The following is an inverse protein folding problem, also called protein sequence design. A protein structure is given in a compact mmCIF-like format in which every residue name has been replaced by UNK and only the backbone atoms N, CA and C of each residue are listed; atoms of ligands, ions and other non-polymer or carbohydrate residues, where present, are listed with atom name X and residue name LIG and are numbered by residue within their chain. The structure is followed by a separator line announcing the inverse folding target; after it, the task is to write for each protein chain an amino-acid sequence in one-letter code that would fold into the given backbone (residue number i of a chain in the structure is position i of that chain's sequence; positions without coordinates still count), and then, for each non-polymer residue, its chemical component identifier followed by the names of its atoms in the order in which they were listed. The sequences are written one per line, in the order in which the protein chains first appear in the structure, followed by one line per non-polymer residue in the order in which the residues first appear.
data_IF_346778649648
#
_entry.id   IF_346778649648
#
_cell.length_a   1.000
_cell.length_b   1.000
_cell.length_c   1.000
_cell.angle_alpha   90.00
_cell.angle_beta   90.00
_cell.angle_gamma   90.00
#
_symmetry.space_group_name_H-M   'P 1'
#
loop_
_entity.id
_entity.type
_entity.pdbx_description
1 polymer ?
#
# COMPACT_ATOMS: atom_id res chain seq x y z
N UNK A 1 -11.36 48.35 -44.93
CA UNK A 1 -10.45 47.48 -45.20
C UNK A 1 -10.01 46.85 -43.47
N UNK A 2 -10.92 46.52 -42.73
CA UNK A 2 -9.90 46.17 -41.07
C UNK A 2 -9.24 45.01 -41.39
N UNK A 3 -7.45 45.38 -40.78
CA UNK A 3 -6.67 44.89 -40.85
C UNK A 3 -6.58 44.24 -38.91
N UNK A 4 -7.23 42.92 -38.75
CA UNK A 4 -7.20 42.58 -37.23
C UNK A 4 -6.35 41.42 -37.09
N UNK A 5 -5.10 42.43 -36.36
CA UNK A 5 -4.49 41.50 -35.31
C UNK A 5 -4.34 40.54 -34.54
N UNK A 6 -4.40 39.17 -34.71
CA UNK A 6 -4.49 38.33 -34.18
C UNK A 6 -3.42 37.81 -32.44
N UNK A 7 -3.94 38.25 -31.79
CA UNK A 7 -3.25 38.15 -30.33
C UNK A 7 -3.53 36.36 -29.91
N UNK A 8 -2.39 35.94 -29.85
CA UNK A 8 -2.56 34.24 -29.11
C UNK A 8 -1.72 34.76 -28.11
N UNK A 9 -3.04 34.27 -27.20
CA UNK A 9 -2.70 34.61 -25.65
C UNK A 9 -2.74 32.77 -25.58
N UNK A 10 -1.56 32.19 -25.28
CA UNK A 10 -0.97 31.37 -24.91
C UNK A 10 -1.02 30.73 -23.44
N UNK A 11 -1.85 30.31 -23.06
CA UNK A 11 -2.14 29.75 -21.75
C UNK A 11 -1.25 28.96 -21.28
N UNK A 12 -0.51 29.60 -20.19
CA UNK A 12 0.71 28.27 -19.69
C UNK A 12 -0.31 27.53 -18.73
N UNK A 13 -0.95 26.58 -18.46
CA UNK A 13 -1.21 25.59 -17.05
C UNK A 13 -0.24 25.01 -16.67
N UNK A 14 -0.11 25.40 -15.23
CA UNK A 14 0.91 25.27 -14.34
C UNK A 14 0.17 24.04 -13.78
N UNK A 15 0.71 22.78 -13.71
CA UNK A 15 0.58 21.47 -13.75
C UNK A 15 1.58 21.59 -12.37
N UNK A 16 0.80 21.85 -11.25
CA UNK A 16 1.43 21.16 -9.71
C UNK A 16 1.74 19.85 -9.51
N UNK A 17 2.67 19.73 -9.82
CA UNK A 17 3.66 18.62 -9.37
C UNK A 17 3.22 18.42 -8.09
N UNK A 18 2.41 17.78 -7.42
CA UNK A 18 2.33 17.59 -5.94
C UNK A 18 3.67 16.32 -5.72
N UNK A 19 5.06 16.98 -4.90
CA UNK A 19 5.84 16.12 -4.66
C UNK A 19 5.46 15.21 -3.94
N UNK A 20 5.09 14.06 -4.17
CA UNK A 20 5.17 13.01 -3.07
C UNK A 20 5.83 12.36 -1.78
N UNK A 21 6.13 12.81 -0.69
CA UNK A 21 7.56 12.42 0.40
C UNK A 21 7.27 11.24 1.02
N UNK A 22 8.23 10.07 0.68
CA UNK A 22 7.90 8.66 1.34
C UNK A 22 9.06 8.63 2.44
N UNK A 23 8.22 8.51 3.53
CA UNK A 23 9.14 8.35 4.36
C UNK A 23 9.30 6.41 4.69
N UNK A 24 10.46 6.31 3.87
CA UNK A 24 11.48 5.04 4.09
C UNK A 24 12.22 4.86 4.75
N UNK A 25 12.57 3.52 5.39
CA UNK A 25 13.25 3.09 5.77
C UNK A 25 13.79 1.44 5.95
N UNK A 26 14.82 0.65 5.61
CA UNK A 26 15.61 -0.53 5.08
C UNK A 26 14.76 -0.91 4.20
N UNK A 27 14.18 -0.12 3.42
CA UNK A 27 13.91 -0.41 1.93
C UNK A 27 12.36 -0.44 1.98
N UNK A 28 11.46 -0.26 3.42
CA UNK A 28 10.08 -0.49 3.77
C UNK A 28 9.40 1.15 3.84
N UNK A 29 8.57 1.25 3.09
CA UNK A 29 7.73 2.80 3.06
C UNK A 29 6.62 2.87 4.14
N UNK A 30 6.73 3.59 4.83
CA UNK A 30 5.68 3.74 5.85
C UNK A 30 4.85 4.55 5.57
N UNK A 31 3.46 4.51 6.04
CA UNK A 31 2.07 4.49 5.42
C UNK A 31 1.63 5.49 6.54
N UNK A 32 0.68 6.24 5.99
CA UNK A 32 -0.31 6.79 7.26
C UNK A 32 -1.24 5.68 7.26
N UNK A 33 -0.79 5.29 8.55
CA UNK A 33 -1.97 3.70 9.14
C UNK A 33 -0.65 2.72 9.50
N UNK A 34 -1.32 1.14 9.50
CA UNK A 34 -0.71 0.14 10.28
C UNK A 34 0.29 -0.41 9.12
N UNK A 35 0.06 -0.10 8.21
CA UNK A 35 0.54 -1.19 6.95
C UNK A 35 1.65 -0.17 6.35
N UNK A 36 2.62 -1.24 6.32
CA UNK A 36 4.21 -0.98 5.93
C UNK A 36 4.12 -1.87 4.44
N UNK A 37 4.23 -0.78 3.17
CA UNK A 37 4.75 -1.59 1.97
C UNK A 37 6.02 -1.90 1.93
N UNK A 38 6.44 -3.01 0.95
CA UNK A 38 7.89 -3.71 1.37
C UNK A 38 8.04 -3.57 -0.12
N UNK A 39 7.44 -3.80 -1.18
CA UNK A 39 7.30 -3.56 -2.32
C UNK A 39 5.90 -3.14 -3.16
N UNK A 40 6.11 -2.44 -4.24
CA UNK A 40 7.14 -2.02 -5.02
C UNK A 40 7.93 -0.76 -4.00
N UNK A 41 8.59 -0.24 -5.18
CA UNK A 41 9.24 0.87 -4.59
C UNK A 41 8.63 1.96 -5.34
N UNK A 42 8.70 3.47 -5.40
CA UNK A 42 8.26 4.33 -6.32
C UNK A 42 8.61 4.71 -7.67
N UNK A 43 8.34 4.85 -8.18
CA UNK A 43 8.16 4.98 -9.52
C UNK A 43 9.10 3.49 -10.03
N UNK A 44 8.90 2.70 -9.53
CA UNK A 44 9.30 1.23 -10.18
C UNK A 44 9.00 0.70 -11.61
N UNK A 45 9.74 0.77 -12.72
CA UNK A 45 9.16 -0.11 -13.82
C UNK A 45 8.48 -1.17 -13.54
N UNK A 46 7.46 -1.89 -13.96
CA UNK A 46 6.57 -2.93 -13.37
C UNK A 46 5.91 -3.63 -14.97
N UNK A 47 6.16 -5.37 -14.84
CA UNK A 47 5.20 -5.56 -15.72
C UNK A 47 5.05 -6.89 -15.68
N UNK A 48 5.46 -8.01 -16.72
CA UNK A 48 5.62 -9.49 -16.00
C UNK A 48 4.14 -10.28 -16.38
N UNK A 49 3.90 -11.41 -14.84
CA UNK A 49 2.73 -12.17 -15.47
C UNK A 49 1.86 -11.38 -14.40
N UNK A 50 2.12 -10.93 -13.15
CA UNK A 50 1.56 -10.19 -12.34
C UNK A 50 2.13 -9.22 -11.72
N UNK A 51 0.92 -8.04 -11.33
CA UNK A 51 1.66 -7.17 -10.24
C UNK A 51 1.89 -7.56 -9.15
N UNK A 52 3.19 -7.74 -7.99
CA UNK A 52 3.26 -7.84 -7.13
C UNK A 52 3.81 -6.65 -6.17
N UNK A 53 2.70 -6.74 -4.74
CA UNK A 53 2.32 -5.63 -3.92
C UNK A 53 3.12 -6.40 -2.61
N UNK A 54 4.08 -6.01 -1.83
CA UNK A 54 4.00 -6.95 -0.75
C UNK A 54 3.96 -5.93 0.58
N UNK A 55 3.16 -6.16 1.50
CA UNK A 55 2.42 -5.20 3.02
C UNK A 55 3.01 -6.13 3.87
N UNK A 56 3.43 -5.46 5.06
CA UNK A 56 4.06 -5.73 6.07
C UNK A 56 2.43 -5.27 7.00
N UNK A 57 1.91 -6.10 7.82
CA UNK A 57 0.01 -5.92 8.37
C UNK A 57 0.40 -5.63 9.78
N UNK A 58 1.27 -5.76 10.64
CA UNK A 58 1.77 -5.88 12.13
C UNK A 58 2.01 -4.65 12.46
N UNK A 59 2.28 -3.19 11.80
CA UNK A 59 2.61 -1.62 12.00
C UNK A 59 4.01 -2.05 12.56
N UNK A 60 5.11 -2.62 11.75
CA UNK A 60 6.55 -2.87 12.32
C UNK A 60 6.29 -3.89 13.58
N UNK A 61 5.94 -5.03 13.77
CA UNK A 61 5.70 -5.61 14.85
C UNK A 61 5.18 -5.22 16.01
N UNK A 62 4.42 -3.98 15.89
CA UNK A 62 3.54 -3.58 17.28
C UNK A 62 2.42 -4.29 16.93
N UNK A 63 1.96 -4.48 16.42
CA UNK A 63 0.10 -5.04 15.79
C UNK A 63 0.02 -6.12 16.13
N UNK A 64 -0.67 -7.03 16.56
CA UNK A 64 -0.79 -8.54 16.58
C UNK A 64 -1.32 -8.74 15.59
N UNK A 65 -1.07 -10.07 14.87
CA UNK A 65 -2.01 -10.58 13.71
C UNK A 65 -3.27 -10.75 13.99
N UNK A 66 -4.03 -11.04 13.27
CA UNK A 66 -5.45 -11.59 13.40
C UNK A 66 -5.88 -12.93 13.37
N UNK A 67 -6.58 -13.33 14.42
CA UNK A 67 -7.67 -12.61 14.29
C UNK A 67 -7.84 -11.75 15.89
N UNK A 68 -8.70 -10.28 15.40
CA UNK A 68 -8.70 -9.34 16.24
C UNK A 68 -9.68 -9.48 16.98
N UNK A 69 -10.10 -9.01 18.52
CA UNK A 69 -11.45 -9.42 19.38
C UNK A 69 -11.92 -8.11 18.77
N UNK A 70 -13.47 -7.98 18.68
CA UNK A 70 -14.33 -7.18 18.18
C UNK A 70 -14.15 -5.71 18.86
N UNK A 71 -14.08 -5.66 19.78
CA UNK A 71 -13.07 -4.16 20.83
C UNK A 71 -12.02 -4.48 21.25
N UNK A 72 -11.06 -5.11 20.47
CA UNK A 72 -9.66 -4.87 20.60
C UNK A 72 -9.44 -3.28 20.25
N UNK A 73 -8.48 -2.18 21.25
CA UNK A 73 -8.74 -1.45 20.49
C UNK A 73 -7.65 -0.85 19.66
N UNK A 74 -7.00 -1.57 19.20
CA UNK A 74 -6.31 -1.08 17.70
C UNK A 74 -6.64 -2.54 16.98
N UNK A 75 -7.07 -2.72 16.17
CA UNK A 75 -6.66 -3.49 14.66
C UNK A 75 -6.96 -2.90 13.36
N UNK A 76 -6.76 -4.09 12.47
CA UNK A 76 -7.10 -3.52 10.91
C UNK A 76 -8.70 -3.85 10.45
N UNK A 77 -9.07 -3.45 9.90
CA UNK A 77 -10.67 -3.69 9.68
C UNK A 77 -10.35 -4.10 8.09
N UNK A 78 -9.94 -3.68 7.29
CA UNK A 78 -9.57 -3.88 6.14
C UNK A 78 -8.44 -2.81 5.48
N UNK A 79 -7.93 -3.66 4.08
CA UNK A 79 -7.20 -2.96 3.08
C UNK A 79 -7.21 -3.42 1.75
N UNK A 80 -7.61 -2.03 1.71
CA UNK A 80 -8.20 -2.35 -0.02
C UNK A 80 -7.03 -1.81 -0.67
N UNK A 81 -7.00 -1.92 -2.13
CA UNK A 81 -6.01 -1.62 -3.05
C UNK A 81 -6.33 -1.33 -4.36
N UNK A 82 -5.97 0.16 -4.94
CA UNK A 82 -6.38 0.12 -6.29
C UNK A 82 -4.98 0.64 -7.35
N UNK A 83 -5.36 -0.03 -8.63
CA UNK A 83 -4.31 0.35 -9.85
C UNK A 83 -4.90 1.40 -10.46
N UNK A 84 -4.43 2.51 -10.34
CA UNK A 84 -5.44 3.86 -11.15
C UNK A 84 -4.36 4.98 -11.88
N UNK A 85 -5.11 5.66 -12.83
CA UNK A 85 -4.54 6.46 -13.96
C UNK A 85 -4.97 7.54 -14.45
N UNK A 86 -4.99 8.60 -14.16
CA UNK A 86 -5.76 10.11 -14.31
C UNK A 86 -5.54 9.85 -16.32
N UNK A 87 -3.86 9.39 -16.39
CA UNK A 87 -3.73 10.36 -17.55
C UNK A 87 -4.38 8.69 -18.67
N UNK A 88 -4.85 7.95 -18.12
CA UNK A 88 -5.49 6.77 -18.71
C UNK A 88 -6.48 6.08 -18.68
N UNK A 89 -7.40 7.31 -17.50
CA UNK A 89 -9.05 7.26 -17.17
C UNK A 89 -8.64 5.79 -16.82
N UNK A 90 -7.90 5.04 -16.33
CA UNK A 90 -8.19 3.34 -15.37
C UNK A 90 -7.98 3.72 -13.94
N UNK A 91 -9.01 3.10 -13.78
CA UNK A 91 -8.86 2.51 -12.32
C UNK A 91 -9.11 1.21 -11.98
N UNK A 92 -8.41 0.43 -11.46
CA UNK A 92 -8.78 -1.18 -10.81
C UNK A 92 -8.60 -1.49 -9.79
N UNK A 93 -9.49 -2.19 -9.13
CA UNK A 93 -9.58 -2.61 -7.71
C UNK A 93 -8.60 -3.86 -7.98
N UNK A 94 -7.45 -3.30 -7.07
CA UNK A 94 -6.28 -4.54 -6.72
C UNK A 94 -6.38 -5.84 -6.01
N UNK A 95 -7.14 -5.55 -4.76
CA UNK A 95 -7.19 -5.82 -3.77
C UNK A 95 -8.60 -6.94 -3.90
N UNK A 96 -8.95 -7.91 -3.40
CA UNK A 96 -9.96 -8.53 -3.28
C UNK A 96 -11.44 -8.13 -3.93
N UNK A 97 -11.93 -8.90 -5.16
CA UNK A 97 -13.10 -9.10 -5.14
C UNK A 97 -13.92 -8.81 -6.09
N UNK A 98 -13.88 -7.79 -7.08
CA UNK A 98 -14.92 -7.33 -8.59
C UNK A 98 -13.95 -8.09 -9.41
N UNK A 99 -12.66 -8.70 -9.17
CA UNK A 99 -12.23 -9.57 -10.45
C UNK A 99 -12.82 -11.07 -10.34
N UNK A 100 -14.06 -11.05 -10.49
CA UNK A 100 -14.48 -12.44 -9.99
C UNK A 100 -14.73 -13.04 -11.74
N UNK A 101 -14.51 -12.10 -12.57
CA UNK A 101 -13.87 -12.53 -13.85
C UNK A 101 -12.31 -13.45 -13.87
N UNK A 102 -12.22 -14.30 -14.54
CA UNK A 102 -11.26 -15.59 -14.36
C UNK A 102 -10.14 -15.64 -12.91
N UNK A 103 -10.65 -15.22 -11.79
CA UNK A 103 -10.06 -15.29 -10.74
C UNK A 103 -8.29 -14.16 -10.72
N UNK A 104 -8.89 -12.98 -11.10
CA UNK A 104 -7.71 -12.02 -11.65
C UNK A 104 -7.03 -11.53 -9.76
N UNK A 105 -7.73 -11.98 -9.20
CA UNK A 105 -7.29 -11.25 -7.61
C UNK A 105 -7.44 -12.74 -6.82
N UNK A 106 -6.95 -12.54 -5.43
CA UNK A 106 -6.90 -14.05 -4.71
C UNK A 106 -7.30 -13.82 -3.50
N UNK A 107 -8.46 -13.10 -3.05
CA UNK A 107 -9.16 -12.95 -1.85
C UNK A 107 -8.68 -11.41 -0.90
N UNK A 108 -9.69 -11.24 0.05
CA UNK A 108 -9.40 -10.85 1.09
C UNK A 108 -8.34 -10.16 1.52
N UNK A 109 -7.63 -9.48 1.43
CA UNK A 109 -6.01 -9.05 1.64
C UNK A 109 -5.35 -9.34 3.04
N UNK A 110 -6.25 -9.58 4.18
CA UNK A 110 -6.20 -9.58 5.36
C UNK A 110 -6.69 -10.88 5.67
N UNK A 111 -7.39 -12.11 4.94
CA UNK A 111 -7.43 -13.62 4.66
C UNK A 111 -6.45 -14.41 4.44
N UNK A 112 -5.60 -13.83 3.14
CA UNK A 112 -4.39 -14.78 2.42
C UNK A 112 -3.16 -14.61 3.17
N UNK A 113 -2.81 -15.48 3.64
CA UNK A 113 -1.47 -16.52 4.07
C UNK A 113 -1.67 -15.91 5.50
N UNK A 114 -2.68 -16.97 6.18
CA UNK A 114 -3.04 -16.48 7.98
C UNK A 114 -1.72 -16.83 8.12
N UNK A 115 -1.52 -16.38 9.45
CA UNK A 115 -0.27 -16.18 10.43
C UNK A 115 0.96 -15.65 10.02
N UNK A 116 1.06 -14.84 8.84
CA UNK A 116 2.23 -14.65 8.00
C UNK A 116 1.88 -12.55 8.21
N UNK A 117 3.03 -12.09 9.04
CA UNK A 117 3.07 -10.49 9.16
C UNK A 117 2.93 -9.99 7.49
N UNK A 118 3.78 -10.74 6.50
CA UNK A 118 3.54 -9.86 5.54
C UNK A 118 2.30 -10.23 4.50
N UNK A 119 2.04 -9.87 3.69
CA UNK A 119 0.65 -9.97 2.45
C UNK A 119 1.37 -9.93 1.30
N UNK A 120 1.13 -11.17 0.39
CA UNK A 120 1.62 -11.05 -0.74
C UNK A 120 0.24 -10.97 -1.76
N UNK A 121 0.15 -9.68 -2.77
CA UNK A 121 -0.86 -9.49 -3.36
C UNK A 121 -0.29 -9.85 -4.76
N UNK A 122 -0.57 -11.04 -5.74
CA UNK A 122 -0.50 -11.04 -7.36
C UNK A 122 -1.76 -10.89 -7.80
N UNK A 123 -1.33 -10.08 -8.48
CA UNK A 123 -2.82 -9.23 -9.38
C UNK A 123 -2.78 -9.46 -10.79
N UNK A 124 -3.11 -10.12 -11.58
CA UNK A 124 -3.09 -10.57 -13.41
C UNK A 124 -3.36 -9.50 -13.74
N UNK A 125 -2.48 -9.57 -14.25
CA UNK A 125 -2.36 -7.96 -15.59
C UNK A 125 -3.08 -8.04 -16.66
N UNK A 126 -4.26 -7.32 -17.26
CA UNK A 126 -5.90 -7.28 -17.85
C UNK A 126 -4.54 -7.04 -19.47
N UNK A 127 -5.56 -8.14 -20.26
CA UNK A 127 -4.94 -7.79 -22.03
C UNK A 127 -4.90 -6.07 -22.18
N UNK A 128 -5.50 -5.09 -22.09
CA UNK A 128 -5.18 -3.53 -22.35
C UNK A 128 -3.72 -2.87 -22.28
N UNK A 129 -3.31 -4.21 -20.58
CA UNK A 129 -1.83 -3.38 -20.05
C UNK A 129 -0.99 -4.29 -21.18
N UNK A 130 -1.13 -5.44 -21.89
CA UNK A 130 -0.12 -6.24 -22.55
C UNK A 130 0.84 -5.22 -23.48
N UNK A 131 1.64 -5.49 -23.50
CA UNK A 131 2.82 -4.58 -24.01
C UNK A 131 4.43 -4.66 -24.26
N UNK A 132 5.27 -3.82 -24.46
CA UNK A 132 6.67 -3.38 -23.81
C UNK A 132 6.95 -2.51 -24.21
N UNK A 133 7.41 -1.51 -23.46
CA UNK A 133 8.25 0.23 -23.78
C UNK A 133 7.33 1.07 -22.99
N UNK A 134 7.50 1.88 -23.09
CA UNK A 134 7.00 3.13 -23.08
C UNK A 134 5.19 3.21 -23.35
N UNK A 135 4.18 3.96 -23.41
CA UNK A 135 3.12 3.83 -24.08
C UNK A 135 3.16 4.28 -25.33
N UNK A 136 2.34 3.37 -25.86
CA UNK A 136 2.41 3.81 -27.65
C UNK A 136 1.45 4.95 -28.14
N UNK A 137 1.18 5.86 -28.10
CA UNK A 137 0.45 7.10 -28.36
C UNK A 137 -0.35 7.20 -27.13
N UNK A 138 -1.54 8.28 -27.41
CA UNK A 138 -2.67 8.82 -26.74
C UNK A 138 -3.31 8.14 -26.10
N UNK A 139 -3.69 6.98 -26.95
CA UNK A 139 -5.02 6.02 -26.09
C UNK A 139 -4.47 4.43 -25.73
N UNK A 140 -2.74 4.66 -25.28
CA UNK A 140 -2.09 3.44 -24.84
C UNK A 140 -2.68 3.19 -23.25
N UNK A 141 -2.92 1.86 -23.21
CA UNK A 141 -3.48 1.89 -21.36
C UNK A 141 -2.01 1.98 -20.49
N UNK A 142 -1.13 1.96 -21.08
CA UNK A 142 0.22 1.50 -20.43
C UNK A 142 0.52 2.90 -20.05
N UNK A 143 1.20 3.19 -18.76
CA UNK A 143 1.96 4.07 -18.98
C UNK A 143 2.41 4.24 -17.01
N UNK A 144 1.69 5.63 -16.36
CA UNK A 144 2.12 6.07 -15.05
C UNK A 144 0.48 5.80 -14.26
N UNK A 145 1.09 5.10 -13.51
CA UNK A 145 -0.01 4.59 -12.42
C UNK A 145 0.45 4.70 -10.92
N UNK A 146 -0.63 4.89 -10.21
CA UNK A 146 -0.76 4.92 -8.86
C UNK A 146 -0.96 3.45 -8.39
N UNK A 147 -0.29 2.91 -7.42
CA UNK A 147 -0.68 1.86 -6.23
C UNK A 147 -1.26 2.74 -5.09
N UNK A 148 -2.58 2.54 -4.68
CA UNK A 148 -3.50 3.38 -4.02
C UNK A 148 -3.72 2.30 -2.74
N UNK A 149 -3.55 2.84 -1.36
CA UNK A 149 -3.31 1.95 -0.48
C UNK A 149 -4.50 2.16 0.40
N UNK A 150 -5.58 2.06 0.83
CA UNK A 150 -6.69 2.11 1.82
C UNK A 150 -7.17 1.48 2.42
N UNK A 151 -6.95 1.94 4.04
CA UNK A 151 -6.29 1.04 5.15
C UNK A 151 -7.93 1.99 5.64
N UNK A 152 -8.86 0.84 6.70
CA UNK A 152 -9.68 1.29 7.47
C UNK A 152 -9.07 -0.05 8.56
N UNK A 153 -9.16 1.33 9.91
CA UNK A 153 -8.48 0.86 11.05
C UNK A 153 -8.54 1.64 12.22
N UNK A 154 -8.68 0.99 13.71
CA UNK A 154 -8.62 1.40 14.75
C UNK A 154 -7.26 1.67 15.46
N UNK A 155 -7.15 2.73 16.13
CA UNK A 155 -5.74 2.75 16.78
C UNK A 155 -5.94 3.26 17.90
N UNK A 156 -6.09 2.91 18.83
CA UNK A 156 -6.19 3.14 20.66
C UNK A 156 -7.97 3.67 20.53
N UNK A 157 -8.42 3.20 20.55
CA UNK A 157 -9.95 3.06 20.13
C UNK A 157 -10.67 4.14 19.41
N UNK A 158 -9.71 4.85 18.46
CA UNK A 158 -10.38 6.21 17.37
C UNK A 158 -10.10 5.05 15.65
N UNK A 159 -11.40 5.24 15.28
CA UNK A 159 -11.16 4.80 13.89
C UNK A 159 -10.60 5.50 13.03
N UNK A 160 -9.60 5.52 12.14
CA UNK A 160 -9.05 5.85 10.91
C UNK A 160 -9.45 5.48 9.90
N UNK A 161 -9.08 6.55 8.53
CA UNK A 161 -9.16 5.97 7.06
C UNK A 161 -7.98 6.51 6.41
N UNK A 162 -7.30 6.30 5.82
CA UNK A 162 -5.95 6.10 5.03
C UNK A 162 -6.21 6.17 3.54
N UNK A 163 -5.14 6.68 2.75
CA UNK A 163 -5.09 6.70 1.53
C UNK A 163 -3.55 7.03 1.01
N UNK A 164 -2.96 6.23 0.84
CA UNK A 164 -2.03 5.88 0.35
C UNK A 164 -1.46 6.09 -1.30
N UNK A 165 -0.91 6.55 -1.88
CA UNK A 165 -0.40 6.52 -3.26
C UNK A 165 0.89 5.73 -3.59
N UNK A 166 1.10 4.94 -3.93
CA UNK A 166 2.33 4.75 -4.82
C UNK A 166 2.46 4.74 -6.01
N UNK A 167 3.98 5.78 -6.71
CA UNK A 167 3.43 5.70 -8.42
C UNK A 167 4.29 4.86 -9.06
N UNK A 168 4.36 4.34 -9.82
CA UNK A 168 5.32 2.85 -10.85
C UNK A 168 4.81 3.52 -12.50
N UNK A 169 5.29 2.61 -13.04
CA UNK A 169 4.80 2.69 -14.26
C UNK A 169 5.22 1.18 -15.11
N UNK A 170 3.68 0.85 -15.79
CA UNK A 170 3.52 -0.34 -16.41
C UNK A 170 4.01 -0.19 -17.96
N UNK A 171 5.68 -0.41 -18.07
CA UNK A 171 6.35 0.00 -18.93
C UNK A 171 7.59 -1.32 -19.31
N UNK A 172 7.46 -2.32 -18.60
CA UNK A 172 8.03 -3.71 -18.51
C UNK A 172 7.10 -4.33 -19.20
N UNK A 173 7.78 -5.42 -20.19
CA UNK A 173 6.77 -6.63 -20.72
C UNK A 173 6.16 -6.95 -20.05
N UNK A 174 4.55 -7.03 -20.24
CA UNK A 174 2.96 -8.11 -20.55
C UNK A 174 3.36 -8.84 -21.36
N UNK A 175 3.22 -10.17 -21.55
CA UNK A 175 2.97 -10.73 -23.21
C UNK A 175 1.64 -11.35 -22.62
N UNK A 176 1.21 -11.35 -23.96
CA UNK A 176 -0.05 -11.87 -24.40
C UNK A 176 -0.56 -13.43 -23.97
N UNK A 177 -1.47 -13.24 -23.30
CA UNK A 177 -1.91 -14.61 -22.60
C UNK A 177 -4.18 -14.79 -22.81
N UNK A 178 -4.09 -16.12 -22.84
CA UNK A 178 -5.59 -16.36 -23.23
C UNK A 178 -6.12 -16.07 -22.35
N UNK A 179 -5.76 -16.20 -20.83
CA UNK A 179 -6.29 -16.22 -19.28
C UNK A 179 -6.15 -14.62 -19.00
N UNK A 180 -5.62 -13.37 -19.63
CA UNK A 180 -5.60 -12.51 -18.87
C UNK A 180 -7.20 -11.70 -18.57
N UNK A 181 -7.98 -11.16 -17.77
CA UNK A 181 -9.08 -10.69 -17.96
C UNK A 181 -8.74 -9.27 -18.89
N UNK A 182 -10.00 -9.22 -19.28
CA UNK A 182 -10.48 -7.67 -19.88
C UNK A 182 -10.74 -6.67 -19.24
N UNK A 183 -9.80 -5.70 -19.52
CA UNK A 183 -10.04 -4.20 -18.83
C UNK A 183 -11.36 -3.81 -18.88
N UNK A 184 -12.21 -4.10 -19.51
CA UNK A 184 -13.75 -3.44 -19.11
C UNK A 184 -14.32 -4.22 -18.37
N UNK A 185 -13.62 -5.34 -17.85
CA UNK A 185 -14.50 -6.38 -16.97
C UNK A 185 -13.87 -6.21 -15.45
N UNK A 186 -12.78 -5.37 -15.53
CA UNK A 186 -11.93 -4.73 -14.26
C UNK A 186 -12.13 -3.50 -13.97
N UNK A 187 -12.88 -2.61 -14.84
CA UNK A 187 -12.48 -1.21 -14.29
C UNK A 187 -13.86 -0.40 -13.67
N UNK A 188 -13.27 0.23 -13.11
CA UNK A 188 -13.78 1.10 -11.87
C UNK A 188 -14.47 2.53 -12.22
N UNK A 189 -15.14 2.87 -11.76
CA UNK A 189 -15.66 4.44 -11.74
C UNK A 189 -13.72 5.07 -11.11
N UNK A 190 -13.30 6.27 -11.98
CA UNK A 190 -11.79 6.71 -11.16
C UNK A 190 -12.68 8.30 -10.53
N UNK A 191 -12.68 8.61 -9.30
CA UNK A 191 -13.32 9.23 -8.69
C UNK A 191 -12.02 10.35 -8.49
N UNK A 192 -12.33 12.09 -8.72
CA UNK A 192 -11.72 13.02 -8.81
C UNK A 192 -10.89 13.59 -7.56
N UNK A 193 -9.70 14.02 -7.49
CA UNK A 193 -8.71 14.39 -6.67
C UNK A 193 -10.04 14.78 -5.22
N UNK A 194 -10.93 15.51 -5.75
CA UNK A 194 -11.23 16.51 -4.98
C UNK A 194 -12.57 15.82 -3.67
N UNK A 195 -12.76 14.21 -4.42
CA UNK A 195 -13.77 13.58 -4.24
C UNK A 195 -13.19 12.28 -3.22
N UNK A 196 -11.57 12.06 -3.96
CA UNK A 196 -10.85 11.18 -2.70
C UNK A 196 -10.05 11.94 -1.55
N UNK A 197 -10.70 13.19 -1.52
CA UNK A 197 -9.77 14.24 -0.47
C UNK A 197 -8.86 13.51 0.38
N UNK A 198 -7.70 12.95 0.15
CA UNK A 198 -6.61 11.95 0.53
C UNK A 198 -5.72 13.48 1.50
N UNK A 199 -6.17 14.58 1.48
CA UNK A 199 -5.07 15.49 2.54
C UNK A 199 -5.91 14.77 4.12
N UNK A 200 -7.39 15.22 3.91
CA UNK A 200 -8.32 14.76 4.92
C UNK A 200 -8.01 13.53 5.65
N UNK A 201 -7.91 12.49 4.64
CA UNK A 201 -8.08 10.80 5.09
C UNK A 201 -6.40 11.01 6.10
N UNK A 202 -5.36 11.64 5.75
CA UNK A 202 -4.28 11.15 5.76
C UNK A 202 -4.04 12.05 7.17
N UNK A 203 -4.65 12.78 8.16
CA UNK A 203 -4.60 13.64 9.05
C UNK A 203 -3.84 12.91 9.86
N UNK A 204 -3.68 11.84 9.95
CA UNK A 204 -3.19 11.39 11.63
C UNK A 204 -1.73 10.75 11.11
N UNK A 205 -1.03 11.59 9.78
CA UNK A 205 0.11 11.02 9.46
C UNK A 205 0.97 9.84 9.43
N UNK A 206 1.97 9.93 8.98
CA UNK A 206 2.99 8.69 8.46
C UNK A 206 2.88 7.79 10.13
N UNK A 207 2.58 6.80 10.28
CA UNK A 207 3.07 6.12 11.45
C UNK A 207 4.35 4.93 11.97
N UNK A 208 4.37 4.75 13.06
CA UNK A 208 5.69 3.43 12.96
C UNK A 208 7.00 3.90 12.63
N UNK A 209 7.41 4.41 12.00
CA UNK A 209 8.12 5.28 10.94
C UNK A 209 9.53 4.80 12.10
N UNK A 210 10.53 4.51 12.03
CA UNK A 210 11.68 4.40 13.01
C UNK A 210 11.73 5.69 13.86
N UNK A 211 11.37 6.13 14.99
CA UNK A 211 12.00 6.94 16.18
C UNK A 211 10.33 7.65 16.06
N UNK A 212 9.26 7.23 15.50
CA UNK A 212 8.09 7.57 16.17
C UNK A 212 7.73 6.81 17.34
N UNK A 213 6.83 7.92 18.14
CA UNK A 213 6.84 7.29 19.29
C UNK A 213 4.86 7.43 19.49
N UNK A 214 4.10 6.85 18.26
CA UNK A 214 2.68 6.20 18.30
C UNK A 214 3.54 4.87 19.18
N UNK A 215 2.79 4.59 20.05
CA UNK A 215 2.30 3.18 21.10
C UNK A 215 0.49 2.64 20.23
N UNK A 216 0.94 1.28 19.96
CA UNK A 216 -0.18 0.46 20.01
C UNK A 216 -0.88 -0.13 21.56
N UNK A 217 -2.42 0.16 21.63
CA UNK A 217 -2.80 -0.41 22.96
C UNK A 217 -2.90 -1.83 22.49
N UNK A 218 -3.11 -2.20 23.39
CA UNK A 218 -3.73 -3.97 23.12
C UNK A 218 -4.28 -4.33 24.50
N UNK A 219 -5.71 -5.37 23.82
CA UNK A 219 -6.49 -5.57 24.98
C UNK A 219 -6.59 -6.06 26.15
N UNK A 220 -6.96 -4.98 27.08
CA UNK A 220 -7.13 -5.42 28.58
C UNK A 220 -7.40 -6.84 29.22
N UNK A 221 -6.54 -7.75 29.54
CA UNK A 221 -6.55 -8.96 30.48
C UNK A 221 -7.90 -9.15 30.90
N UNK A 222 -8.37 -7.83 31.80
CA UNK A 222 -9.56 -8.12 32.60
C UNK A 222 -10.87 -8.17 31.36
N UNK A 223 -11.24 -7.54 30.39
CA UNK A 223 -12.34 -7.66 29.19
C UNK A 223 -12.27 -9.41 29.00
N UNK A 224 -11.40 -10.24 29.07
CA UNK A 224 -11.04 -11.43 27.76
C UNK A 224 -11.93 -12.36 29.72
N UNK A 225 -12.19 -12.22 30.64
CA UNK A 225 -12.83 -12.83 31.29
C UNK A 225 -14.54 -12.64 31.45
N UNK A 226 -15.08 -11.50 30.66
CA UNK A 226 -16.43 -11.41 30.53
C UNK A 226 -17.24 -12.05 29.67
N UNK A 227 -16.28 -12.31 28.33
CA UNK A 227 -16.58 -13.14 27.12
C UNK A 227 -17.01 -14.67 27.28
N UNK A 228 -16.72 -15.46 28.61
CA UNK A 228 -16.64 -16.62 28.70
C UNK A 228 -17.52 -17.25 30.02
N UNK A 229 -18.33 -16.06 30.37
CA UNK A 229 -19.21 -16.30 31.66
C UNK A 229 -20.44 -16.63 31.42
N UNK A 230 -21.18 -17.15 30.40
CA UNK A 230 -22.43 -17.62 30.06
C UNK A 230 -23.06 -19.42 29.64
N UNK A 231 -21.81 -19.92 30.22
CA UNK A 231 -22.21 -21.29 30.42
C UNK A 231 -22.61 -22.14 31.73
N UNK A 232 -23.30 -22.45 32.11
CA UNK A 232 -23.73 -22.82 33.24
C UNK A 232 -23.53 -24.44 33.60
N UNK A 233 -22.57 -24.87 34.62
CA UNK A 233 -22.55 -25.91 35.32
C UNK A 233 -21.75 -27.00 35.69
N UNK A 234 -21.33 -26.82 37.03
CA UNK A 234 -21.09 -27.69 37.94
C UNK A 234 -19.68 -29.03 37.75
N UNK A 235 -18.28 -28.58 38.29
CA UNK A 235 -18.37 -29.49 39.16
C UNK A 235 -16.88 -29.30 40.03
N UNK A 236 -16.43 -28.94 40.94
CA UNK A 236 -15.60 -28.91 41.81
C UNK A 236 -14.34 -30.11 41.50
N UNK A 237 -13.12 -29.13 41.29
CA UNK A 237 -12.16 -29.89 42.42
C UNK A 237 -10.40 -29.23 42.25
N UNK A 238 -9.82 -29.45 43.26
CA UNK A 238 -8.47 -29.13 43.63
C UNK A 238 -7.26 -29.63 43.00
N UNK A 239 -6.45 -28.52 42.54
CA UNK A 239 -5.20 -29.18 42.13
C UNK A 239 -4.14 -28.20 41.75
N UNK A 240 -3.49 -27.77 42.65
CA UNK A 240 -1.97 -27.37 43.12
C UNK A 240 -1.21 -27.55 42.03
N UNK A 241 -0.56 -27.12 41.38
CA UNK A 241 0.42 -27.53 40.71
C UNK A 241 1.94 -26.74 40.16
N UNK A 242 2.89 -26.65 40.73
CA UNK A 242 3.89 -25.60 40.58
C UNK A 242 4.80 -26.49 39.17
N UNK A 243 5.07 -25.58 38.21
CA UNK A 243 6.07 -26.53 37.32
C UNK A 243 6.70 -24.86 37.05
N UNK A 244 7.93 -24.34 37.70
CA UNK A 244 9.54 -24.47 37.47
C UNK A 244 10.27 -24.26 35.94
N UNK A 245 10.65 -23.33 35.60
CA UNK A 245 11.48 -22.88 34.63
C UNK A 245 12.51 -24.15 34.29
N UNK A 246 12.83 -24.44 33.19
CA UNK A 246 14.02 -24.22 33.00
C UNK A 246 14.51 -23.43 31.94
N UNK A 247 15.58 -23.08 32.21
CA UNK A 247 16.50 -22.46 31.59
C UNK A 247 17.59 -23.17 30.56
N UNK A 248 17.79 -23.13 29.41
CA UNK A 248 19.12 -23.35 28.66
C UNK A 248 20.08 -22.25 27.68
N UNK A 249 21.05 -21.94 28.64
CA UNK A 249 22.10 -21.77 27.80
C UNK A 249 22.44 -22.28 26.99
N UNK A 250 23.04 -21.96 25.34
CA UNK A 250 24.46 -22.62 24.75
C UNK A 250 24.67 -21.50 23.55
N UNK A 251 25.63 -20.82 23.70
CA UNK A 251 26.90 -20.94 22.56
C UNK A 251 26.34 -19.81 21.57
N UNK A 252 26.92 -18.18 21.58
CA UNK A 252 27.17 -17.44 20.63
C UNK A 252 28.45 -17.79 19.67
N UNK A 253 28.42 -17.37 18.78
CA UNK A 253 29.30 -17.12 17.71
C UNK A 253 29.52 -15.55 17.03
N UNK A 254 30.77 -15.03 17.30
CA UNK A 254 30.33 -13.46 16.57
C UNK A 254 30.87 -13.00 15.71
N UNK A 255 30.60 -11.95 15.23
CA UNK A 255 30.60 -11.53 13.51
C UNK A 255 30.29 -9.51 13.88
N UNK A 256 31.22 -8.89 14.66
CA UNK A 256 30.53 -7.33 14.60
C UNK A 256 31.35 -7.12 12.89
N UNK A 257 30.38 -6.62 12.35
CA UNK A 257 31.65 -6.18 10.76
C UNK A 257 30.93 -4.39 10.91
N UNK A 258 31.14 -3.21 11.50
CA UNK A 258 31.17 -2.50 11.16
C UNK A 258 31.27 -1.70 9.70
N UNK A 259 30.78 -1.11 8.78
CA UNK A 259 30.71 -0.91 7.66
C UNK A 259 29.78 1.16 7.85
N UNK A 260 31.02 1.66 7.80
CA UNK A 260 31.02 3.12 7.75
C UNK A 260 30.47 3.80 6.23
N UNK A 261 29.38 4.64 6.53
CA UNK A 261 28.67 5.39 6.05
C UNK A 261 29.62 6.12 5.22
N UNK A 262 29.33 6.26 3.50
CA UNK A 262 29.41 7.51 3.27
C UNK A 262 28.51 8.17 1.76
N UNK A 263 27.65 8.71 2.01
CA UNK A 263 27.04 9.56 0.70
C UNK A 263 25.50 10.31 1.17
N UNK A 264 25.31 11.47 1.83
CA UNK A 264 24.67 12.59 1.60
C UNK A 264 24.78 12.81 0.13
N UNK A 265 23.16 12.05 -0.73
CA UNK A 265 22.61 12.49 -1.34
C UNK A 265 22.04 13.59 -2.14
N UNK A 266 22.00 14.81 -1.80
CA UNK A 266 21.41 15.93 -2.72
C UNK A 266 20.59 15.49 -3.82
N UNK A 267 19.54 14.89 -3.97
CA UNK A 267 18.59 15.04 -5.66
C UNK A 267 18.55 16.40 -5.83
N UNK A 268 19.37 16.96 -6.36
CA UNK A 268 19.30 18.41 -7.05
C UNK A 268 18.45 18.20 -9.03
N UNK A 269 17.04 18.60 -8.85
CA UNK A 269 16.30 18.45 -9.81
C UNK A 269 16.09 19.18 -11.18
N UNK A 270 17.99 18.85 -11.97
CA UNK A 270 18.11 19.62 -13.17
C UNK A 270 17.03 19.68 -14.18
N UNK A 271 16.24 21.37 -13.72
CA UNK A 271 15.69 20.97 -14.97
C UNK A 271 16.12 22.05 -16.43
N UNK A 272 16.65 21.02 -17.34
CA UNK A 272 16.89 21.32 -18.58
C UNK A 272 16.27 22.35 -19.76
N UNK A 273 16.03 23.68 -19.61
CA UNK A 273 15.30 24.35 -20.49
C UNK A 273 15.58 24.05 -21.97
N UNK A 274 14.85 23.85 -22.85
CA UNK A 274 15.51 23.35 -24.41
C UNK A 274 14.84 24.40 -24.90
N UNK A 275 15.63 25.51 -24.84
CA UNK A 275 15.57 26.87 -25.93
C UNK A 275 15.18 26.22 -27.51
N UNK A 276 14.02 26.46 -27.77
CA UNK A 276 14.22 26.50 -29.81
C UNK A 276 14.67 27.37 -30.35
N UNK A 277 15.45 27.30 -31.08
CA UNK A 277 16.16 28.17 -32.38
C UNK A 277 15.36 28.20 -33.40
N UNK A 278 14.55 29.24 -33.48
CA UNK A 278 13.91 29.58 -35.10
C UNK A 278 14.89 29.71 -36.11
N UNK A 279 14.65 28.79 -37.40
CA UNK A 279 15.12 29.34 -38.42
C UNK A 279 13.83 28.80 -39.70
#
# INVERSE_FOLDING_TARGET
MASIRGLVTALLLVQQTLAQSFTISNGQIFTPGFVVLDAPQPNTPLGGDTLHVAIDVTANGKLALPPHGENDPSQIFNVTMFLYSYTTGRNFTISNGTASANNASLGEIMTQEPGSTVKHINWVWPDCLVGNGVPDGDNSDRGTYNISIRQNFRLNGEDHYTIFDVPIAVTNSIEEKDDRPACDSLTNELLSYEEIDAETANEVGVLFAPGDATEVETPNETEIATATSKETGTSTETGTATATATETEGVGLGGAVSLTNPGVGVYAAVLISAFLVAI
#
